data_IF_204365699199
#
_entry.id   IF_204365699199
#
_cell.length_a   1.000
_cell.length_b   1.000
_cell.length_c   1.000
_cell.angle_alpha   90.00
_cell.angle_beta   90.00
_cell.angle_gamma   90.00
#
_symmetry.space_group_name_H-M   'P 1'
#
loop_
_entity.id
_entity.type
_entity.pdbx_description
1 polymer ?
#
# COMPACT_ATOMS: atom_id res chain seq x y z
N UNK A 1 -3.46 -23.74 8.68
CA UNK A 1 -4.67 -24.62 8.53
C UNK A 1 -5.95 -23.78 8.59
N UNK A 2 -7.18 -23.93 8.13
CA UNK A 2 -8.54 -23.83 8.08
C UNK A 2 -9.00 -22.56 9.33
N UNK A 3 -8.81 -23.20 10.00
CA UNK A 3 -8.92 -22.87 11.70
C UNK A 3 -7.56 -21.32 11.95
N UNK A 4 -6.43 -21.64 11.43
CA UNK A 4 -5.84 -20.40 11.19
C UNK A 4 -6.20 -19.34 10.42
N UNK A 5 -6.79 -19.68 9.15
CA UNK A 5 -7.12 -19.15 8.21
C UNK A 5 -8.62 -17.97 8.79
N UNK A 6 -9.01 -19.09 9.70
CA UNK A 6 -10.23 -17.52 10.63
C UNK A 6 -9.70 -16.79 11.18
N UNK A 7 -9.04 -17.01 12.02
CA UNK A 7 -8.20 -16.32 12.78
C UNK A 7 -7.63 -14.89 12.02
N UNK A 8 -7.19 -15.11 10.73
CA UNK A 8 -6.44 -13.95 10.56
C UNK A 8 -7.28 -13.15 9.64
N UNK A 9 -8.38 -14.00 9.02
CA UNK A 9 -9.78 -13.17 8.77
C UNK A 9 -9.69 -12.27 9.93
N UNK A 10 -10.50 -12.37 11.06
CA UNK A 10 -10.92 -12.04 12.11
C UNK A 10 -9.75 -11.17 12.53
N UNK A 11 -8.56 -11.47 12.86
CA UNK A 11 -7.60 -9.97 12.93
C UNK A 11 -7.60 -8.56 12.14
N UNK A 12 -8.95 -8.88 10.97
CA UNK A 12 -8.50 -7.78 9.94
C UNK A 12 -9.96 -7.36 9.46
N UNK A 13 -10.49 -7.85 10.92
CA UNK A 13 -12.34 -7.46 10.74
C UNK A 13 -12.53 -6.05 10.11
N UNK A 14 -11.87 -4.72 10.82
CA UNK A 14 -12.03 -3.95 11.34
C UNK A 14 -11.07 -2.90 10.06
N UNK A 15 -10.89 -3.54 9.18
CA UNK A 15 -10.06 -2.74 7.53
C UNK A 15 -11.38 -3.05 6.54
N UNK A 16 -11.09 -1.93 5.88
CA UNK A 16 -12.21 -1.46 4.82
C UNK A 16 -11.56 -0.71 3.88
N UNK A 17 -12.00 -0.91 2.49
CA UNK A 17 -11.56 0.45 2.18
C UNK A 17 -11.88 1.68 2.24
N UNK A 18 -12.90 2.25 2.74
CA UNK A 18 -13.39 3.23 3.08
C UNK A 18 -12.54 3.70 4.35
N UNK A 19 -12.33 2.92 5.13
CA UNK A 19 -11.27 3.54 5.94
C UNK A 19 -10.22 3.54 5.49
N UNK A 20 -9.50 2.96 4.71
CA UNK A 20 -8.09 3.21 4.07
C UNK A 20 -8.30 4.83 3.64
N UNK A 21 -8.97 5.03 2.18
CA UNK A 21 -9.50 6.03 1.82
C UNK A 21 -9.47 7.35 2.42
N UNK A 22 -10.33 6.79 3.66
CA UNK A 22 -10.10 8.46 4.66
C UNK A 22 -8.94 8.86 5.33
N UNK A 23 -7.85 7.30 5.73
CA UNK A 23 -6.75 7.54 5.80
C UNK A 23 -5.87 8.42 5.21
N UNK A 24 -5.56 7.92 3.84
CA UNK A 24 -5.30 8.27 2.68
C UNK A 24 -5.36 9.69 2.86
N UNK A 25 -6.78 10.18 2.53
CA UNK A 25 -6.95 11.54 3.01
C UNK A 25 -6.54 12.73 3.93
N UNK A 26 -6.53 11.92 5.18
CA UNK A 26 -6.32 12.57 6.43
C UNK A 26 -4.47 12.78 6.48
N UNK A 27 -3.71 11.65 5.83
CA UNK A 27 -2.65 11.75 6.04
C UNK A 27 -1.74 12.92 4.79
N UNK A 28 -2.88 13.35 3.67
CA UNK A 28 -2.55 14.57 2.68
C UNK A 28 -1.33 13.51 1.57
N UNK A 29 -1.45 12.00 1.73
CA UNK A 29 -0.64 11.71 0.86
C UNK A 29 -0.43 12.10 -0.82
N UNK A 30 0.29 12.25 -1.48
CA UNK A 30 0.77 12.62 -2.69
C UNK A 30 0.02 12.01 -3.78
N UNK A 31 -0.62 11.58 -4.33
CA UNK A 31 -1.42 10.84 -5.54
C UNK A 31 -2.10 9.98 -5.01
N UNK A 32 -3.08 9.77 -4.18
CA UNK A 32 -3.46 8.95 -3.38
C UNK A 32 -4.83 7.99 -4.25
N UNK A 33 -5.06 8.42 -5.21
CA UNK A 33 -5.72 7.54 -6.10
C UNK A 33 -5.10 6.20 -6.74
N UNK A 34 -3.68 6.77 -6.86
CA UNK A 34 -2.62 5.61 -7.12
C UNK A 34 -2.07 4.90 -5.78
N UNK A 35 -1.80 5.40 -4.37
CA UNK A 35 -1.27 4.99 -3.64
C UNK A 35 -2.73 3.69 -3.19
N UNK A 36 -4.04 4.14 -3.66
CA UNK A 36 -4.80 3.09 -3.48
C UNK A 36 -4.49 2.00 -4.09
N UNK A 37 -4.48 2.16 -5.58
CA UNK A 37 -4.55 1.08 -6.37
C UNK A 37 -3.35 0.14 -6.23
N UNK A 38 -2.49 1.08 -5.44
CA UNK A 38 -0.62 0.22 -5.23
C UNK A 38 -1.14 -0.59 -3.89
N UNK A 39 -2.17 -0.31 -3.28
CA UNK A 39 -2.53 -0.83 -2.48
C UNK A 39 -3.24 -2.12 -2.73
N UNK A 40 -4.40 -1.85 -3.60
CA UNK A 40 -4.86 -3.26 -3.75
C UNK A 40 -4.00 -4.39 -4.53
N UNK A 41 -3.30 -3.85 -5.66
CA UNK A 41 -2.39 -4.72 -6.01
C UNK A 41 -1.55 -5.13 -5.69
N UNK A 42 -0.92 -4.67 -4.42
CA UNK A 42 0.22 -5.73 -3.81
C UNK A 42 -0.61 -6.12 -2.62
N UNK A 43 -1.42 -6.28 -2.24
CA UNK A 43 -2.60 -7.03 -1.14
C UNK A 43 -3.30 -7.84 -1.85
N UNK A 44 -3.42 -8.23 -3.04
CA UNK A 44 -4.26 -8.92 -3.89
C UNK A 44 -5.60 -8.54 -3.64
N UNK A 45 -6.34 -7.63 -3.63
CA UNK A 45 -7.43 -7.26 -3.38
C UNK A 45 -7.72 -7.08 -1.99
N UNK A 46 -6.68 -6.97 -1.27
CA UNK A 46 -6.89 -7.08 0.40
C UNK A 46 -7.29 -8.48 0.75
N UNK A 47 -6.83 -9.37 0.38
CA UNK A 47 -6.74 -10.65 0.55
C UNK A 47 -6.00 -11.71 0.84
N UNK A 48 -4.56 -11.12 0.28
CA UNK A 48 -3.35 -11.92 0.36
C UNK A 48 -2.52 -12.23 1.75
N UNK A 49 -1.70 -13.83 1.57
CA UNK A 49 -1.53 -13.99 3.16
C UNK A 49 -0.09 -13.01 3.19
N UNK A 50 0.09 -12.35 2.81
CA UNK A 50 1.20 -11.29 3.13
C UNK A 50 0.52 -9.98 3.95
N UNK A 51 -0.64 -9.28 3.58
CA UNK A 51 -1.74 -8.58 4.49
C UNK A 51 -2.08 -9.21 5.49
N UNK A 52 -2.61 -10.18 5.45
CA UNK A 52 -2.72 -11.24 6.95
C UNK A 52 -2.37 -11.30 7.37
N UNK A 53 -1.24 -11.80 7.30
CA UNK A 53 0.21 -11.55 8.57
C UNK A 53 1.32 -10.93 8.50
N UNK A 54 1.30 -10.16 7.86
CA UNK A 54 2.15 -8.58 8.08
C UNK A 54 1.35 -7.39 8.38
N UNK A 55 0.04 -7.26 7.92
CA UNK A 55 -0.66 -6.26 8.12
C UNK A 55 -0.03 -4.92 7.08
N UNK A 56 0.87 -5.78 5.81
CA UNK A 56 1.48 -4.98 4.90
C UNK A 56 0.43 -4.50 3.73
N UNK A 57 -0.08 -3.66 3.24
CA UNK A 57 -0.81 -3.33 2.48
C UNK A 57 0.22 -2.84 0.63
N UNK A 58 0.91 -2.35 1.28
CA UNK A 58 2.18 -2.00 -0.09
C UNK A 58 3.11 -2.73 -0.92
N UNK A 59 3.55 -4.16 0.28
CA UNK A 59 4.56 -4.93 0.07
C UNK A 59 5.46 -4.79 0.04
N UNK A 60 5.73 -3.87 1.41
CA UNK A 60 7.07 -2.70 1.23
C UNK A 60 8.17 -4.00 2.28
N UNK A 61 9.27 -3.71 1.96
CA UNK A 61 10.22 -4.35 2.60
C UNK A 61 10.90 -3.50 3.79
N UNK A 62 11.44 -4.12 5.10
CA UNK A 62 11.36 -3.29 5.96
C UNK A 62 12.54 -2.13 5.62
N UNK A 63 12.27 -1.07 6.58
CA UNK A 63 12.96 0.11 5.68
C UNK A 63 14.94 0.32 6.49
N UNK A 64 15.70 0.03 5.90
CA UNK A 64 16.78 0.80 6.35
C UNK A 64 17.18 1.89 6.71
N UNK A 65 17.11 2.58 6.21
CA UNK A 65 17.33 4.22 5.67
C UNK A 65 16.24 5.68 6.24
N UNK A 66 15.37 4.94 7.28
CA UNK A 66 14.48 6.15 7.20
C UNK A 66 13.63 6.10 8.21
N UNK A 67 12.86 6.54 9.20
CA UNK A 67 11.62 6.27 9.93
C UNK A 67 10.31 5.36 8.94
N UNK A 68 10.65 4.64 10.13
CA UNK A 68 9.40 3.57 9.88
C UNK A 68 8.67 2.91 10.67
N UNK A 69 7.50 2.64 10.50
CA UNK A 69 6.59 1.64 11.61
C UNK A 69 6.66 0.24 11.74
N UNK A 70 7.72 -0.61 10.71
CA UNK A 70 7.29 -1.88 10.94
C UNK A 70 8.12 -1.90 12.25
N UNK A 71 7.95 -3.61 12.12
CA UNK A 71 8.40 -4.07 13.44
C UNK A 71 9.94 -4.90 13.24
N UNK A 72 9.54 -5.48 12.17
CA UNK A 72 10.81 -6.02 11.87
C UNK A 72 10.12 -6.98 10.04
N UNK A 73 10.74 -8.01 9.85
CA UNK A 73 10.76 -8.38 8.59
C UNK A 73 10.28 -9.47 9.08
N UNK A 74 9.24 -10.31 8.55
CA UNK A 74 8.35 -11.66 8.09
C UNK A 74 8.05 -12.14 6.79
N UNK A 75 8.68 -13.41 6.23
CA UNK A 75 8.40 -13.90 5.00
C UNK A 75 8.55 -12.60 3.63
N UNK A 76 10.09 -12.43 3.97
CA UNK A 76 10.86 -11.58 3.17
C UNK A 76 10.21 -9.98 3.16
N UNK A 77 9.57 -9.89 3.63
CA UNK A 77 8.06 -8.50 3.67
C UNK A 77 8.42 -7.63 5.22
N UNK A 78 8.27 -6.15 5.71
CA UNK A 78 7.89 -5.69 6.28
C UNK A 78 6.44 -6.44 7.28
N UNK A 79 6.68 -6.27 8.82
CA UNK A 79 5.43 -6.78 9.01
C UNK A 79 5.29 -5.63 10.10
N UNK A 80 4.11 -5.43 10.83
CA UNK A 80 3.37 -4.43 11.16
C UNK A 80 2.35 -4.93 12.45
N UNK A 81 2.14 -4.07 13.66
CA UNK A 81 1.42 -4.19 14.59
C UNK A 81 -0.05 -4.31 14.27
N UNK A 82 -0.48 -3.40 12.80
CA UNK A 82 -1.79 -2.85 12.48
C UNK A 82 -1.53 -2.82 10.75
N UNK A 83 -2.66 -2.77 10.33
CA UNK A 83 -2.17 -2.45 8.96
C UNK A 83 -2.23 -1.03 8.79
N UNK A 84 -3.15 0.00 9.61
CA UNK A 84 -2.68 1.16 9.53
C UNK A 84 -1.38 1.51 9.96
N UNK A 85 -0.39 1.25 10.60
CA UNK A 85 0.77 1.15 10.36
C UNK A 85 1.49 1.15 9.14
N UNK A 86 1.10 0.19 8.04
CA UNK A 86 1.59 0.13 6.62
C UNK A 86 1.51 0.83 6.20
N UNK A 87 -0.08 1.72 6.14
CA UNK A 87 -0.17 3.17 5.74
C UNK A 87 0.60 4.36 6.59
N UNK A 88 0.96 4.35 7.81
CA UNK A 88 2.25 5.45 7.94
C UNK A 88 3.28 5.31 7.12
N UNK A 89 4.09 3.76 7.06
CA UNK A 89 5.35 3.86 6.76
C UNK A 89 4.99 4.26 5.28
N UNK A 90 4.34 3.85 4.46
CA UNK A 90 4.16 4.38 2.92
C UNK A 90 4.33 5.71 2.94
N UNK A 91 3.56 7.08 4.24
CA UNK A 91 3.64 8.22 3.89
C UNK A 91 5.04 8.74 4.04
N UNK A 92 5.84 7.75 5.09
CA UNK A 92 6.90 8.26 5.36
C UNK A 92 8.32 7.73 4.05
N UNK A 93 7.53 6.68 3.75
CA UNK A 93 8.50 6.32 2.06
C UNK A 93 8.02 7.75 1.23
N UNK A 94 6.97 8.21 1.09
CA UNK A 94 6.62 9.46 0.04
C UNK A 94 7.38 10.75 0.74
N UNK A 95 7.69 11.18 1.89
CA UNK A 95 8.27 11.84 2.59
C UNK A 95 9.82 11.94 1.77
N UNK A 96 10.12 10.71 2.18
CA UNK A 96 11.87 10.29 2.28
C UNK A 96 12.34 10.38 0.54
N UNK A 97 11.76 9.81 -0.04
CA UNK A 97 11.73 9.40 -2.07
C UNK A 97 11.10 10.43 -2.67
N UNK A 98 10.03 10.77 -1.85
CA UNK A 98 9.01 11.31 -3.39
C UNK A 98 8.68 12.65 -3.32
N UNK A 99 9.30 13.01 -2.07
CA UNK A 99 9.00 14.64 -2.13
C UNK A 99 8.92 15.79 -3.05
N UNK A 100 10.13 15.41 -4.38
CA UNK A 100 9.97 16.07 -5.37
C UNK A 100 9.20 16.12 -6.56
N UNK A 101 8.39 15.10 -6.30
CA UNK A 101 7.76 14.66 -7.39
C UNK A 101 6.36 15.30 -7.39
N UNK A 102 6.05 16.11 -8.51
CA UNK A 102 5.23 17.11 -8.87
C UNK A 102 3.78 16.81 -9.85
N UNK A 103 4.15 15.24 -10.46
CA UNK A 103 3.15 15.16 -11.57
C UNK A 103 2.74 13.61 -11.73
N UNK A 104 2.22 13.40 -11.53
CA UNK A 104 1.78 11.75 -12.15
C UNK A 104 2.05 11.58 -12.52
N UNK A 105 2.58 11.40 -14.08
CA UNK A 105 3.35 11.20 -14.77
C UNK A 105 4.97 10.63 -14.31
N UNK A 106 5.19 11.44 -13.29
CA UNK A 106 6.79 11.29 -13.10
C UNK A 106 6.79 10.13 -11.83
N UNK A 107 5.61 10.32 -10.84
CA UNK A 107 4.85 9.14 -10.45
C UNK A 107 5.00 8.22 -10.98
N UNK A 108 3.90 7.46 -11.84
CA UNK A 108 4.14 6.42 -12.73
C UNK A 108 5.79 6.10 -12.87
N UNK A 109 6.32 7.09 -13.53
CA UNK A 109 7.77 6.22 -14.24
C UNK A 109 8.36 6.13 -12.77
N UNK A 110 8.61 6.96 -11.82
CA UNK A 110 9.32 6.71 -10.45
C UNK A 110 8.90 4.91 -10.57
N UNK A 111 7.73 5.07 -10.35
CA UNK A 111 7.17 3.44 -9.92
C UNK A 111 7.48 2.36 -10.94
N UNK A 112 7.34 2.44 -11.93
CA UNK A 112 8.05 1.79 -13.03
C UNK A 112 9.55 1.19 -13.18
N UNK A 113 10.08 1.92 -12.51
CA UNK A 113 11.55 1.75 -12.41
C UNK A 113 12.18 1.09 -10.63
N UNK A 114 11.37 1.59 -9.91
CA UNK A 114 11.92 1.65 -8.71
C UNK A 114 10.99 0.84 -7.70
N UNK A 115 9.75 0.50 -8.18
CA UNK A 115 8.85 -0.30 -6.96
C UNK A 115 8.64 -1.73 -7.00
N UNK A 116 8.25 -1.99 -8.50
CA UNK A 116 8.25 -3.77 -8.45
C UNK A 116 9.12 -4.11 -9.65
N UNK A 117 9.17 -5.53 -9.45
CA UNK A 117 9.93 -6.14 -10.72
C UNK A 117 9.27 -6.08 -12.37
N UNK A 118 8.01 -6.01 -11.97
CA UNK A 118 6.99 -6.52 -13.08
C UNK A 118 6.56 -5.73 -13.88
N UNK A 119 6.89 -5.67 -15.17
CA UNK A 119 7.21 -4.52 -16.40
C UNK A 119 5.73 -3.99 -16.33
N UNK A 120 4.56 -4.94 -16.35
CA UNK A 120 3.27 -4.21 -16.45
C UNK A 120 2.25 -3.48 -15.12
N UNK A 121 3.62 -3.32 -13.79
CA UNK A 121 3.17 -2.99 -12.62
C UNK A 121 2.40 -1.52 -13.17
N UNK A 122 2.71 -0.29 -14.07
CA UNK A 122 2.39 1.19 -14.06
C UNK A 122 1.35 0.50 -15.11
N UNK A 123 1.19 -0.30 -16.14
CA UNK A 123 -0.23 -0.66 -16.75
C UNK A 123 -1.29 -0.82 -15.96
N UNK A 124 -1.28 -1.79 -14.89
CA UNK A 124 -2.02 -2.45 -14.19
C UNK A 124 -2.55 -1.55 -13.23
N UNK A 125 -1.55 -0.40 -12.70
CA UNK A 125 -1.84 0.51 -11.61
C UNK A 125 -3.37 1.39 -12.66
N UNK A 126 -3.16 1.83 -13.44
CA UNK A 126 -3.49 3.23 -14.36
C UNK A 126 -4.96 2.47 -14.20
N UNK A 127 -4.94 1.11 -15.42
CA UNK A 127 -5.78 0.73 -15.60
C UNK A 127 -6.71 0.20 -14.18
N UNK A 128 -6.19 0.44 -13.23
CA UNK A 128 -7.31 -0.35 -12.23
C UNK A 128 -7.88 1.38 -11.83
N UNK A 129 -6.85 2.14 -11.53
CA UNK A 129 -7.65 3.86 -11.52
C UNK A 129 -9.22 4.02 -12.29
N UNK A 130 -8.43 4.21 -13.73
CA UNK A 130 -9.86 4.19 -14.31
C UNK A 130 -11.23 3.20 -14.43
N UNK A 131 -10.88 2.02 -14.49
CA UNK A 131 -11.81 0.93 -14.11
C UNK A 131 -12.50 1.10 -13.17
N UNK A 132 -11.85 1.33 -11.90
CA UNK A 132 -12.58 1.23 -10.51
C UNK A 132 -12.93 2.97 -9.89
N UNK A 133 -12.76 3.76 -10.83
CA UNK A 133 -12.83 5.25 -11.05
C UNK A 133 -12.30 6.01 -9.60
N UNK A 134 -11.08 5.29 -9.29
CA UNK A 134 -10.55 5.76 -8.09
C UNK A 134 -10.39 6.89 -7.25
N UNK A 135 -10.13 8.04 -8.50
CA UNK A 135 -10.30 9.26 -8.53
C UNK A 135 -11.16 9.76 -7.91
N UNK A 136 -12.52 9.80 -8.22
CA UNK A 136 -13.79 10.14 -7.86
C UNK A 136 -13.73 9.69 -5.92
N UNK A 137 -12.60 8.80 -5.51
CA UNK A 137 -12.41 8.35 -4.02
C UNK A 137 -11.82 9.82 -3.34
N UNK A 138 -11.55 10.66 -3.57
CA UNK A 138 -10.55 11.89 -3.34
C UNK A 138 -11.10 13.04 -4.03
N UNK A 139 -12.01 12.93 -4.66
CA UNK A 139 -12.97 14.63 -5.12
C UNK A 139 -12.71 15.48 -3.58
#
# INVERSE_FOLDING_TARGET
TEYERVIMIKKHDEFSQDKLVEMLKDLNVKFPHIVLAQAKTESGHFKSGIFFENNNLFGMKEAQRRITTAEGTNRNHAYYNHWRESVYDYAFYQCRYLSVIKSEADYFQYLGASYAEDTQYVSKLKNMVDKESLRKLFD
#
